data_IF_834350960709
#
_entry.id   IF_834350960709
#
_cell.length_a   1.000
_cell.length_b   1.000
_cell.length_c   1.000
_cell.angle_alpha   90.00
_cell.angle_beta   90.00
_cell.angle_gamma   90.00
#
_symmetry.space_group_name_H-M   'P 1'
#
loop_
_entity.id
_entity.type
_entity.pdbx_description
1 polymer ?
#
# COMPACT_ATOMS: atom_id res chain seq x y z
N UNK A 1 -36.56 76.83 -11.31
CA UNK A 1 -35.62 77.00 -12.17
C UNK A 1 -35.05 76.31 -12.57
N UNK A 2 -34.88 76.33 -13.75
CA UNK A 2 -34.93 75.29 -15.35
C UNK A 2 -33.65 74.46 -14.75
N UNK A 3 -32.88 74.73 -14.28
CA UNK A 3 -31.00 74.01 -13.48
C UNK A 3 -31.72 72.83 -12.72
N UNK A 4 -32.77 73.18 -12.04
CA UNK A 4 -33.42 72.26 -10.98
C UNK A 4 -34.78 71.85 -11.35
N UNK A 5 -34.96 71.04 -12.69
CA UNK A 5 -36.19 70.33 -13.42
C UNK A 5 -36.03 69.42 -12.75
N UNK A 6 -37.19 68.84 -12.43
CA UNK A 6 -37.81 67.20 -12.37
C UNK A 6 -36.77 66.28 -13.38
N UNK A 7 -37.06 66.76 -14.32
CA UNK A 7 -35.85 65.73 -15.19
C UNK A 7 -34.46 65.65 -15.20
N UNK A 8 -34.17 66.92 -15.26
CA UNK A 8 -32.51 66.74 -14.52
C UNK A 8 -32.60 66.44 -13.32
N UNK A 9 -32.67 66.26 -12.30
CA UNK A 9 -32.78 65.40 -10.69
C UNK A 9 -33.19 64.20 -11.10
N UNK A 10 -34.26 63.54 -12.04
CA UNK A 10 -34.11 62.02 -12.47
C UNK A 10 -33.11 61.54 -13.12
N UNK A 11 -32.70 62.46 -14.11
CA UNK A 11 -31.82 61.82 -14.81
C UNK A 11 -30.43 61.69 -14.28
N UNK A 12 -29.84 62.40 -12.74
CA UNK A 12 -29.20 62.39 -12.08
C UNK A 12 -29.04 61.28 -11.00
N UNK A 13 -30.44 60.97 -10.73
CA UNK A 13 -30.00 59.96 -9.91
C UNK A 13 -30.33 58.54 -10.80
N UNK A 14 -30.85 58.13 -12.17
CA UNK A 14 -30.36 57.39 -12.86
C UNK A 14 -28.73 56.83 -13.12
N UNK A 15 -28.37 58.22 -12.87
CA UNK A 15 -26.93 58.00 -13.52
C UNK A 15 -26.36 57.43 -12.41
N UNK A 16 -26.12 57.71 -11.14
CA UNK A 16 -25.55 57.21 -9.33
C UNK A 16 -26.52 55.66 -9.39
N UNK A 17 -27.34 55.22 -10.08
CA UNK A 17 -27.98 54.21 -10.19
C UNK A 17 -27.20 52.92 -10.48
N UNK A 18 -27.11 53.45 -11.90
CA UNK A 18 -26.13 52.98 -13.10
C UNK A 18 -25.08 52.60 -12.57
N UNK A 19 -24.51 53.74 -11.92
CA UNK A 19 -22.85 53.45 -11.47
C UNK A 19 -22.39 52.79 -10.10
N UNK A 20 -23.48 52.56 -9.28
CA UNK A 20 -23.92 51.95 -8.34
C UNK A 20 -23.90 50.65 -8.32
N UNK A 21 -24.85 49.98 -9.39
CA UNK A 21 -25.48 48.54 -10.22
C UNK A 21 -23.64 48.03 -10.76
N UNK A 22 -23.11 49.14 -11.47
CA UNK A 22 -21.59 48.91 -12.14
C UNK A 22 -20.53 48.45 -11.17
N UNK A 23 -20.59 49.38 -10.27
CA UNK A 23 -19.79 48.80 -9.09
C UNK A 23 -19.87 47.94 -8.21
N UNK A 24 -21.52 47.36 -8.31
CA UNK A 24 -22.09 46.15 -7.19
C UNK A 24 -21.07 45.00 -8.15
N UNK A 25 -21.66 45.02 -9.31
CA UNK A 25 -20.95 43.37 -10.31
C UNK A 25 -19.75 43.70 -10.45
N UNK A 26 -19.08 44.63 -10.44
CA UNK A 26 -17.15 44.54 -10.25
C UNK A 26 -16.85 43.80 -8.88
N UNK A 27 -17.56 44.48 -8.23
CA UNK A 27 -16.99 43.75 -6.57
C UNK A 27 -17.56 42.35 -6.63
N UNK A 28 -18.84 42.36 -6.99
CA UNK A 28 -19.36 40.69 -7.27
C UNK A 28 -17.87 39.51 -7.51
N UNK A 29 -17.80 39.97 -8.91
CA UNK A 29 -16.74 39.26 -10.00
C UNK A 29 -15.62 39.03 -9.16
N UNK A 30 -15.21 40.11 -8.74
CA UNK A 30 -13.72 40.55 -7.75
C UNK A 30 -13.87 39.70 -6.88
N UNK A 31 -15.30 39.20 -5.87
CA UNK A 31 -15.51 38.70 -4.88
C UNK A 31 -15.24 36.95 -5.47
N UNK A 32 -15.80 36.24 -6.59
CA UNK A 32 -15.64 35.47 -7.56
C UNK A 32 -14.91 34.81 -7.75
N UNK A 33 -13.48 35.77 -7.97
CA UNK A 33 -12.38 35.34 -8.62
C UNK A 33 -11.68 35.23 -7.28
N UNK A 34 -11.93 36.10 -6.23
CA UNK A 34 -11.12 35.54 -4.69
C UNK A 34 -11.48 33.97 -4.49
N UNK A 35 -12.84 34.08 -4.00
CA UNK A 35 -13.68 33.18 -3.72
C UNK A 35 -12.91 31.39 -5.16
N UNK A 36 -12.81 31.31 -5.97
CA UNK A 36 -12.04 30.66 -6.91
C UNK A 36 -10.71 30.26 -6.69
N UNK A 37 -9.73 31.57 -6.60
CA UNK A 37 -8.61 31.72 -6.33
C UNK A 37 -8.24 30.63 -5.01
N UNK A 38 -8.52 31.16 -4.22
CA UNK A 38 -8.44 30.71 -2.71
C UNK A 38 -8.42 29.68 -1.88
N UNK A 39 -10.40 29.15 -2.49
CA UNK A 39 -11.19 28.62 -1.70
C UNK A 39 -10.96 27.36 -2.80
N UNK A 40 -12.11 27.63 -4.05
CA UNK A 40 -11.66 26.75 -5.30
C UNK A 40 -10.61 25.72 -5.89
N UNK A 41 -9.62 26.61 -5.34
CA UNK A 41 -8.13 25.76 -5.67
C UNK A 41 -8.05 24.61 -4.91
N UNK A 42 -7.98 24.99 -3.45
CA UNK A 42 -8.28 24.46 -2.17
C UNK A 42 -9.29 23.10 -1.82
N UNK A 43 -10.50 23.82 -2.46
CA UNK A 43 -11.77 22.48 -2.58
C UNK A 43 -10.93 21.22 -3.53
N UNK A 44 -10.04 21.99 -5.00
CA UNK A 44 -9.58 20.66 -5.53
C UNK A 44 -8.51 20.06 -5.09
N UNK A 45 -7.75 20.45 -4.12
CA UNK A 45 -6.77 20.03 -3.40
C UNK A 45 -7.54 18.53 -2.79
N UNK A 46 -7.93 18.92 -2.10
CA UNK A 46 -8.85 18.33 -0.97
C UNK A 46 -9.45 17.10 -1.44
N UNK A 47 -10.36 17.57 -2.34
CA UNK A 47 -10.97 16.20 -3.68
C UNK A 47 -9.41 15.03 -4.28
N UNK A 48 -8.93 15.74 -4.54
CA UNK A 48 -7.58 15.14 -5.13
C UNK A 48 -7.07 14.42 -4.28
N UNK A 49 -6.62 14.72 -3.24
CA UNK A 49 -5.87 13.93 -1.98
C UNK A 49 -7.24 12.63 -1.40
N UNK A 50 -8.10 13.28 -1.16
CA UNK A 50 -9.56 12.10 -0.99
C UNK A 50 -8.95 10.89 -1.87
N UNK A 51 -9.20 11.48 -3.39
CA UNK A 51 -9.12 10.33 -4.57
C UNK A 51 -7.80 9.44 -3.74
N UNK A 52 -6.64 10.15 -3.50
CA UNK A 52 -5.58 9.58 -3.93
C UNK A 52 -5.44 8.62 -2.14
N UNK A 53 -5.89 8.87 -0.77
CA UNK A 53 -5.92 8.07 -0.28
C UNK A 53 -7.06 7.03 -0.53
N UNK A 54 -7.98 7.17 -1.17
CA UNK A 54 -8.69 5.91 -1.46
C UNK A 54 -7.78 4.77 -2.47
N UNK A 55 -7.12 5.36 -2.96
CA UNK A 55 -6.31 4.24 -4.24
C UNK A 55 -5.05 3.75 -3.23
N UNK A 56 -4.47 4.47 -2.37
CA UNK A 56 -3.34 3.88 -0.86
C UNK A 56 -4.25 3.26 -0.10
N UNK A 57 -5.23 3.59 -0.10
CA UNK A 57 -5.98 2.23 0.74
C UNK A 57 -6.02 1.10 0.03
N UNK A 58 -6.55 0.79 -0.97
CA UNK A 58 -7.02 -0.15 -1.79
C UNK A 58 -5.15 -0.95 -1.93
N UNK A 59 -4.44 -0.19 -2.40
CA UNK A 59 -3.21 -0.71 -2.12
C UNK A 59 -2.59 -1.19 -1.28
N UNK A 60 -3.17 -0.44 0.01
CA UNK A 60 -2.84 -1.34 1.53
C UNK A 60 -3.64 -2.54 1.44
N UNK A 61 -4.84 -2.86 1.27
CA UNK A 61 -5.99 -4.16 1.04
C UNK A 61 -4.93 -5.20 0.38
N UNK A 62 -4.65 -4.71 -0.82
CA UNK A 62 -3.42 -5.37 -1.43
C UNK A 62 -2.40 -6.09 -1.15
N UNK A 63 -1.58 -5.58 0.09
CA UNK A 63 -0.41 -5.91 0.26
C UNK A 63 -0.47 -6.34 1.34
N UNK A 64 -1.34 -6.29 2.24
CA UNK A 64 -2.00 -7.25 3.11
C UNK A 64 -2.27 -8.64 3.09
N UNK A 65 -3.06 -8.85 2.06
CA UNK A 65 -3.20 -10.04 1.18
C UNK A 65 -2.00 -10.25 0.71
N UNK A 66 -1.49 -9.75 0.03
CA UNK A 66 0.12 -10.34 -0.73
C UNK A 66 1.08 -11.14 0.84
N UNK A 67 1.09 -9.95 1.89
CA UNK A 67 2.03 -10.17 2.91
C UNK A 67 0.72 -11.91 3.03
N UNK A 68 -0.32 -12.02 3.59
CA UNK A 68 -0.72 -13.46 4.22
C UNK A 68 -0.59 -14.85 3.20
N UNK A 69 -0.48 -14.35 2.35
CA UNK A 69 -0.29 -15.64 1.25
C UNK A 69 0.92 -15.91 0.99
N UNK A 70 1.87 -14.53 1.29
CA UNK A 70 3.36 -14.98 1.95
C UNK A 70 3.58 -15.99 2.72
N UNK A 71 2.76 -15.58 3.85
CA UNK A 71 3.32 -16.28 5.29
C UNK A 71 2.85 -17.75 5.33
N UNK A 72 1.62 -17.75 4.82
CA UNK A 72 0.96 -19.48 4.13
C UNK A 72 1.83 -19.88 3.80
N UNK A 73 2.57 -19.81 2.58
CA UNK A 73 3.94 -20.79 1.93
C UNK A 73 4.93 -20.69 2.40
N UNK A 74 5.33 -19.67 3.48
CA UNK A 74 6.37 -19.83 4.33
C UNK A 74 5.94 -20.71 5.44
N UNK A 75 4.77 -20.97 5.63
CA UNK A 75 4.33 -22.22 6.82
C UNK A 75 4.58 -23.42 5.78
N UNK A 76 3.98 -23.52 4.62
CA UNK A 76 3.70 -24.54 4.22
C UNK A 76 5.36 -25.46 3.21
N UNK A 77 6.33 -24.56 3.32
CA UNK A 77 8.08 -24.72 2.82
C UNK A 77 8.51 -25.24 4.19
N UNK A 78 8.20 -24.65 5.26
CA UNK A 78 8.21 -24.92 6.86
C UNK A 78 8.21 -26.89 7.03
N UNK A 79 7.01 -26.64 6.50
CA UNK A 79 6.22 -28.51 6.85
C UNK A 79 6.87 -29.16 5.62
N UNK A 80 7.42 -28.84 4.69
CA UNK A 80 8.14 -29.63 3.45
C UNK A 80 10.03 -30.01 3.87
N UNK A 81 10.13 -29.18 4.51
CA UNK A 81 11.58 -29.05 4.55
C UNK A 81 11.36 -29.98 6.09
N UNK A 82 10.30 -29.85 7.42
CA UNK A 82 10.01 -31.09 8.19
C UNK A 82 10.53 -32.28 7.98
N UNK A 83 9.17 -32.55 6.93
CA UNK A 83 9.17 -33.63 6.18
C UNK A 83 10.71 -34.27 5.34
N UNK A 84 11.21 -33.81 5.00
CA UNK A 84 12.47 -33.65 4.21
C UNK A 84 13.14 -34.24 5.39
N UNK A 85 13.44 -33.18 6.49
CA UNK A 85 14.60 -33.67 7.24
C UNK A 85 14.02 -35.12 7.86
N UNK A 86 13.32 -35.12 8.46
CA UNK A 86 12.54 -36.49 8.88
C UNK A 86 12.95 -37.80 7.96
N UNK A 87 12.41 -37.92 6.76
CA UNK A 87 13.15 -38.56 5.57
C UNK A 87 15.04 -39.05 5.64
N UNK A 88 15.45 -37.61 5.73
CA UNK A 88 16.76 -38.04 5.79
C UNK A 88 17.58 -38.38 7.18
N UNK A 89 16.95 -37.81 8.10
CA UNK A 89 17.50 -38.33 9.24
C UNK A 89 17.16 -40.45 9.09
N UNK A 90 16.08 -40.71 8.79
CA UNK A 90 15.14 -41.98 8.81
C UNK A 90 16.67 -42.49 7.57
N UNK A 91 16.80 -42.11 6.29
CA UNK A 91 17.97 -43.02 5.38
C UNK A 91 19.45 -42.85 6.36
N UNK A 92 19.95 -41.87 7.02
CA UNK A 92 20.92 -41.10 7.65
C UNK A 92 20.76 -42.85 8.93
N UNK A 93 19.96 -42.95 9.53
CA UNK A 93 20.00 -44.30 10.64
C UNK A 93 20.02 -45.49 9.55
N UNK A 94 19.28 -45.56 8.63
CA UNK A 94 19.31 -47.22 7.79
C UNK A 94 20.96 -47.49 7.45
N UNK A 95 21.29 -45.94 6.61
CA UNK A 95 23.08 -46.50 6.27
C UNK A 95 24.08 -46.53 7.72
N UNK A 96 24.00 -45.81 8.61
CA UNK A 96 24.15 -46.29 10.09
C UNK A 96 24.09 -47.54 10.36
N UNK A 97 23.30 -47.99 10.22
CA UNK A 97 23.02 -49.60 10.86
C UNK A 97 23.39 -50.76 10.07
N UNK A 98 23.13 -50.08 8.82
CA UNK A 98 23.49 -51.44 7.43
C UNK A 98 25.44 -51.19 7.86
N UNK A 99 25.92 -50.33 8.05
CA UNK A 99 27.38 -49.66 8.20
C UNK A 99 28.08 -50.60 8.99
N UNK A 100 27.05 -50.44 10.41
CA UNK A 100 27.95 -50.65 11.70
C UNK A 100 27.58 -52.66 11.42
N UNK A 101 26.59 -52.82 11.01
CA UNK A 101 26.65 -54.55 10.85
C UNK A 101 27.42 -55.08 10.18
N UNK A 102 27.63 -54.65 8.87
CA UNK A 102 29.16 -54.77 8.20
C UNK A 102 30.79 -54.77 8.75
N UNK A 103 30.44 -53.59 9.73
CA UNK A 103 32.35 -53.72 10.37
C UNK A 103 31.77 -54.27 11.12
N UNK A 104 30.82 -55.19 12.20
CA UNK A 104 30.77 -56.17 12.90
C UNK A 104 31.08 -57.15 12.54
N UNK A 105 30.63 -57.68 11.13
CA UNK A 105 30.84 -58.99 10.48
C UNK A 105 32.02 -58.62 10.00
N UNK A 106 33.00 -57.97 9.81
CA UNK A 106 34.36 -57.91 9.46
C UNK A 106 35.57 -57.99 10.20
N UNK A 107 34.93 -57.37 12.02
CA UNK A 107 35.62 -57.30 13.09
C UNK A 107 35.17 -58.76 13.55
N UNK A 108 34.67 -59.53 13.42
CA UNK A 108 34.37 -61.38 13.81
C UNK A 108 35.20 -61.74 12.92
N UNK A 109 35.17 -61.85 11.72
CA UNK A 109 36.25 -62.10 10.67
C UNK A 109 37.45 -62.18 10.94
N UNK A 110 38.11 -60.68 11.32
CA UNK A 110 39.30 -60.54 11.71
C UNK A 110 39.65 -61.82 12.93
N UNK A 111 38.79 -61.74 14.28
CA UNK A 111 39.01 -62.32 15.23
C UNK A 111 39.21 -63.85 14.78
N UNK A 112 38.58 -64.27 14.13
CA UNK A 112 38.68 -65.96 13.27
C UNK A 112 39.89 -65.63 13.07
N UNK A 113 40.22 -65.26 12.17
CA UNK A 113 40.88 -65.04 11.19
C UNK A 113 42.48 -65.42 12.26
N UNK A 114 42.41 -64.42 13.62
CA UNK A 114 43.91 -64.20 14.43
C UNK A 114 43.94 -65.67 14.93
N UNK A 115 42.54 -66.16 15.41
CA UNK A 115 42.87 -67.47 16.68
C UNK A 115 43.17 -68.32 15.66
N UNK A 116 43.18 -68.74 14.20
CA UNK A 116 43.64 -69.49 13.40
C UNK A 116 44.70 -70.07 13.41
N UNK A 117 44.91 -71.45 14.15
CA UNK A 117 46.79 -71.96 14.62
C UNK A 117 47.49 -72.31 12.89
N UNK A 118 47.49 -71.28 11.98
CA UNK A 118 47.90 -71.71 10.69
C UNK A 118 49.61 -71.77 10.96
#
# INVERSE_FOLDING_TARGET
HPEFSKDVLLKSIETYRAFISEEKQDGQSQFEAKRLEKIGNKESVISNTELEIEKRQGQIEELKKSIEEMKASINSIKQEIQVSTEEINKEEQKFKATFDFFMNVLDNDVKIINNLNI
#
